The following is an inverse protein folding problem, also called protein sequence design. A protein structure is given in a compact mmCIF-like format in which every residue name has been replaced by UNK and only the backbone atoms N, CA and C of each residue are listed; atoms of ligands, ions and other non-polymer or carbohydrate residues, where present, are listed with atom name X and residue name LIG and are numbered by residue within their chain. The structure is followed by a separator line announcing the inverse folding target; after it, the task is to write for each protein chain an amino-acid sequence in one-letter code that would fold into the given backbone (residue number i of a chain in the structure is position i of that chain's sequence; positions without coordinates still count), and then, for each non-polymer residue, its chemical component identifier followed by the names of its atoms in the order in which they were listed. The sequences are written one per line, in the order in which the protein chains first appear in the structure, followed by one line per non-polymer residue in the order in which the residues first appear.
data_IF_815343511716
#
_entry.id   IF_815343511716
#
_cell.length_a   1.000
_cell.length_b   1.000
_cell.length_c   1.000
_cell.angle_alpha   90.00
_cell.angle_beta   90.00
_cell.angle_gamma   90.00
#
_symmetry.space_group_name_H-M   'P 1'
#
loop_
_entity.id
_entity.type
_entity.pdbx_description
1 polymer ?
#
# COMPACT_ATOMS: atom_id res chain seq x y z
N UNK A 1 -12.64 1.09 18.86
CA UNK A 1 -11.51 2.01 17.67
C UNK A 1 -10.00 2.88 17.95
N UNK A 2 -9.82 3.36 19.20
CA UNK A 2 -8.42 3.55 19.25
C UNK A 2 -6.92 2.34 19.06
N UNK A 3 -7.16 1.53 19.31
CA UNK A 3 -6.14 0.78 18.82
C UNK A 3 -6.24 0.18 17.75
N UNK A 4 -7.56 -0.34 17.06
CA UNK A 4 -7.39 -0.70 15.75
C UNK A 4 -7.13 0.54 14.95
N UNK A 5 -7.26 1.91 14.92
CA UNK A 5 -6.48 3.13 14.40
C UNK A 5 -5.43 2.99 14.14
N UNK A 6 -4.30 2.45 15.52
CA UNK A 6 -3.23 2.60 15.42
C UNK A 6 -2.76 1.45 15.11
N UNK A 7 -3.03 0.56 14.34
CA UNK A 7 -2.64 -0.53 13.50
C UNK A 7 -3.05 -0.15 11.94
N UNK A 8 -4.10 0.13 11.69
CA UNK A 8 -4.61 1.02 10.07
C UNK A 8 -4.16 1.62 9.82
N UNK A 9 -3.99 3.14 10.67
CA UNK A 9 -3.09 4.15 10.08
C UNK A 9 -1.74 3.56 9.26
N UNK A 10 -1.11 3.08 10.22
CA UNK A 10 0.92 3.19 9.63
C UNK A 10 1.05 2.23 8.72
N UNK A 11 0.12 1.13 8.65
CA UNK A 11 -0.24 0.49 7.58
C UNK A 11 -0.45 0.69 5.99
N UNK A 12 -1.69 1.70 6.10
CA UNK A 12 -2.88 2.56 5.27
C UNK A 12 -1.47 3.91 4.55
N UNK A 13 -0.75 4.00 5.34
CA UNK A 13 0.13 5.07 5.05
C UNK A 13 1.35 4.75 4.28
N UNK A 14 1.94 3.38 4.90
CA UNK A 14 3.08 2.86 4.62
C UNK A 14 2.49 2.47 2.68
N UNK A 15 1.34 1.67 2.45
CA UNK A 15 1.00 1.43 1.54
C UNK A 15 0.71 2.05 0.33
N UNK A 16 0.26 3.33 0.91
CA UNK A 16 0.11 4.58 -0.30
C UNK A 16 2.12 5.33 -0.44
N UNK A 17 2.52 5.22 0.71
CA UNK A 17 4.25 6.08 0.06
C UNK A 17 4.51 4.96 -0.51
N UNK A 18 4.86 3.53 -0.61
CA UNK A 18 5.44 2.35 -1.49
C UNK A 18 4.54 2.46 -2.70
N UNK A 19 3.36 2.37 -2.99
CA UNK A 19 2.61 2.50 -4.23
C UNK A 19 2.59 3.28 -5.08
N UNK A 20 3.29 5.04 -4.58
CA UNK A 20 3.24 6.02 -5.05
C UNK A 20 4.77 6.47 -5.41
N UNK A 21 5.24 6.37 -4.33
CA UNK A 21 6.77 6.96 -4.09
C UNK A 21 7.60 5.34 -4.78
N UNK A 22 7.62 4.27 -5.05
CA UNK A 22 8.18 3.35 -5.62
C UNK A 22 9.21 3.53 -6.42
N UNK A 23 8.83 4.32 -7.94
CA UNK A 23 9.73 4.52 -8.54
C UNK A 23 11.25 5.34 -8.22
N UNK A 24 10.81 6.72 -6.90
CA UNK A 24 11.91 7.25 -6.79
C UNK A 24 12.76 6.44 -5.73
N UNK A 25 11.70 5.53 -4.76
CA UNK A 25 12.59 4.48 -3.78
C UNK A 25 13.14 3.45 -4.24
N UNK A 26 13.09 2.86 -5.74
CA UNK A 26 13.50 2.13 -6.48
C UNK A 26 15.31 2.60 -6.99
N UNK A 27 15.14 4.20 -7.61
CA UNK A 27 16.41 4.34 -7.44
C UNK A 27 17.35 4.35 -6.61
N UNK A 28 16.98 4.97 -5.64
CA UNK A 28 17.41 4.86 -4.21
C UNK A 28 18.04 3.83 -3.63
N UNK A 29 17.45 2.62 -3.31
CA UNK A 29 17.69 1.54 -2.78
C UNK A 29 18.78 1.00 -4.01
N UNK A 30 18.87 1.32 -5.56
CA UNK A 30 19.80 0.40 -6.04
C UNK A 30 21.15 1.61 -5.61
N UNK A 31 21.21 2.43 -5.63
CA UNK A 31 22.12 3.36 -5.46
C UNK A 31 22.89 3.45 -3.75
N UNK A 32 21.80 2.37 -2.69
CA UNK A 32 22.12 2.98 -1.13
C UNK A 32 22.15 1.35 -0.76
N UNK A 33 21.45 0.49 -1.19
CA UNK A 33 21.33 -1.06 -0.51
C UNK A 33 22.02 -1.75 -1.46
N UNK A 34 21.49 -2.44 -2.44
CA UNK A 34 21.77 -3.13 -3.42
C UNK A 34 22.01 -3.10 -4.72
N UNK A 35 22.43 -2.58 -5.43
CA UNK A 35 22.80 -2.78 -7.45
C UNK A 35 22.45 -3.36 -7.79
N UNK A 36 21.07 -3.44 -8.42
CA UNK A 36 20.21 -3.93 -9.06
C UNK A 36 19.24 -3.15 -9.46
N UNK A 37 18.83 -3.91 -10.89
CA UNK A 37 18.15 -2.89 -11.56
C UNK A 37 17.11 -2.63 -10.95
N UNK A 38 16.67 -1.04 -11.31
CA UNK A 38 15.21 -0.83 -10.18
C UNK A 38 13.89 -1.45 -10.26
N UNK A 39 13.49 -1.77 -11.39
CA UNK A 39 12.87 -2.66 -12.07
C UNK A 39 12.04 -3.73 -10.90
N UNK A 40 13.41 -4.66 -10.44
CA UNK A 40 12.69 -5.18 -9.17
C UNK A 40 12.66 -4.73 -7.96
N UNK A 41 12.90 -3.47 -8.14
CA UNK A 41 12.69 -2.48 -6.52
C UNK A 41 11.32 -1.89 -6.93
N UNK A 42 10.77 -1.85 -7.80
CA UNK A 42 9.67 -1.01 -8.27
C UNK A 42 8.47 -2.45 -8.21
N UNK A 43 8.63 -3.63 -8.57
CA UNK A 43 7.80 -4.58 -8.55
C UNK A 43 7.88 -5.12 -7.39
N UNK A 44 8.74 -5.40 -6.46
CA UNK A 44 8.41 -5.46 -5.13
C UNK A 44 8.03 -4.81 -4.12
N UNK A 45 8.16 -3.74 -4.15
CA UNK A 45 7.12 -2.67 -3.83
C UNK A 45 5.53 -2.16 -4.43
N UNK A 46 5.53 -2.87 -5.05
CA UNK A 46 4.01 -2.32 -5.99
C UNK A 46 3.24 -3.91 -5.18
N UNK A 47 4.16 -4.84 -4.96
CA UNK A 47 3.58 -6.32 -4.17
C UNK A 47 3.14 -5.92 -3.06
N UNK A 48 4.41 -5.33 -1.98
CA UNK A 48 4.24 -5.00 -0.91
C UNK A 48 3.08 -3.89 -0.71
N UNK A 49 2.79 -3.01 -1.71
CA UNK A 49 1.85 -2.06 -1.45
C UNK A 49 0.36 -3.05 -1.58
N UNK A 50 0.36 -3.68 -2.43
CA UNK A 50 -1.19 -4.08 -2.47
C UNK A 50 -1.00 -5.20 -1.07
N UNK A 51 -0.54 -5.68 -1.08
CA UNK A 51 -0.33 -6.75 0.27
C UNK A 51 -0.70 -5.95 1.51
N UNK A 52 -0.15 -5.06 1.75
CA UNK A 52 -0.41 -3.93 3.18
C UNK A 52 -1.82 -3.49 3.06
N UNK A 53 -2.06 -2.93 1.85
CA UNK A 53 -3.98 -2.73 1.36
C UNK A 53 -4.53 -3.86 1.81
N UNK A 54 -4.31 -5.17 1.26
CA UNK A 54 -5.35 -6.13 2.03
C UNK A 54 -5.18 -6.57 3.29
N UNK A 55 -3.95 -6.28 3.69
CA UNK A 55 -3.88 -6.35 5.31
C UNK A 55 -4.65 -5.26 6.03
N UNK A 56 -4.72 -4.23 5.91
CA UNK A 56 -5.39 -2.93 6.05
C UNK A 56 -7.28 -3.09 5.85
N UNK A 57 -7.62 -3.78 4.85
CA UNK A 57 -8.98 -4.44 4.85
C UNK A 57 -9.17 -5.40 5.27
N UNK A 58 -8.09 -6.86 5.51
CA UNK A 58 -8.68 -7.60 7.00
C UNK A 58 -8.58 -6.85 8.50
N UNK A 59 -7.90 -5.92 8.80
CA UNK A 59 -8.41 -5.30 10.01
C UNK A 59 -9.03 -4.55 10.64
N UNK A 60 -9.74 -3.78 9.47
CA UNK A 60 -10.91 -3.20 9.41
C UNK A 60 -12.04 -4.18 9.42
N UNK A 61 -12.40 -5.34 8.41
CA UNK A 61 -13.11 -6.00 8.64
C UNK A 61 -13.19 -7.11 10.09
N UNK A 62 -11.83 -7.53 10.81
CA UNK A 62 -11.91 -8.05 11.52
C UNK A 62 -12.49 -7.11 12.77
N UNK A 63 -12.01 -6.09 13.20
CA UNK A 63 -12.60 -5.09 14.24
C UNK A 63 -13.83 -4.73 13.67
N UNK A 64 -14.51 -4.58 12.76
CA UNK A 64 -15.96 -4.15 12.39
C UNK A 64 -16.61 -5.21 12.83
N UNK A 65 -16.11 -6.53 12.93
CA UNK A 65 -17.09 -7.68 13.60
C UNK A 65 -17.00 -7.69 14.90
N UNK A 66 -15.72 -7.05 15.64
CA UNK A 66 -16.30 -6.74 16.98
C UNK A 66 -16.67 -5.56 17.73
N UNK A 67 -17.10 -4.60 17.00
CA UNK A 67 -17.38 -3.44 17.75
C UNK A 67 -18.51 -2.59 16.21
N UNK A 68 -20.07 -2.01 16.83
CA UNK A 68 -20.85 -1.54 15.34
C UNK A 68 -20.56 -0.21 15.66
N UNK A 69 -19.35 0.43 15.05
CA UNK A 69 -18.78 1.50 15.06
C UNK A 69 -18.78 1.77 13.41
N UNK A 70 -18.16 3.09 12.96
CA UNK A 70 -18.43 3.50 11.51
C UNK A 70 -17.22 2.53 10.45
N UNK A 71 -17.31 1.71 10.56
CA UNK A 71 -16.84 0.79 9.92
C UNK A 71 -17.37 0.99 8.06
N UNK A 72 -17.96 1.72 7.88
CA UNK A 72 -18.24 1.58 6.73
C UNK A 72 -17.52 2.92 5.88
N UNK A 73 -16.99 3.89 6.99
CA UNK A 73 -16.64 5.38 6.18
C UNK A 73 -15.10 4.79 5.80
N UNK A 74 -14.32 3.84 6.94
CA UNK A 74 -13.22 3.38 6.80
C UNK A 74 -13.24 2.66 5.64
N UNK A 75 -14.32 1.33 4.99
CA UNK A 75 -14.00 0.97 3.93
C UNK A 75 -14.34 1.01 2.88
N UNK A 76 -14.97 2.72 2.95
CA UNK A 76 -14.96 3.40 1.62
C UNK A 76 -13.66 4.37 1.39
N UNK A 77 -13.45 4.89 2.56
CA UNK A 77 -12.10 5.63 2.33
C UNK A 77 -11.02 4.36 2.02
N UNK A 78 -10.58 3.79 2.26
CA UNK A 78 -10.31 2.42 1.58
C UNK A 78 -10.34 2.03 0.59
N UNK A 79 -10.87 1.87 0.04
CA UNK A 79 -11.43 1.39 -1.82
C UNK A 79 -11.03 2.77 -2.98
N UNK A 80 -11.29 4.24 -1.78
CA UNK A 80 -11.38 5.06 -2.32
C UNK A 80 -10.15 5.59 -2.86
N UNK A 81 -8.83 5.00 -1.89
CA UNK A 81 -7.70 5.24 -2.15
C UNK A 81 -6.85 4.19 -2.66
N UNK A 82 -7.14 2.98 -1.99
CA UNK A 82 -6.59 1.82 -2.45
C UNK A 82 -6.70 1.56 -4.14
N UNK A 83 -8.42 1.93 -4.98
CA UNK A 83 -8.04 1.64 -6.25
C UNK A 83 -7.30 2.74 -7.09
N UNK A 84 -7.00 4.32 -7.02
CA UNK A 84 -6.26 4.67 -7.78
C UNK A 84 -4.51 4.63 -7.54
N UNK A 85 -4.09 3.78 -5.89
CA UNK A 85 -2.97 4.01 -6.01
C UNK A 85 -2.44 2.62 -6.41
N UNK A 86 -3.58 1.45 -6.33
CA UNK A 86 -3.03 0.06 -7.24
C UNK A 86 -2.93 0.03 -8.84
N UNK A 87 -3.84 1.18 -9.14
CA UNK A 87 -3.57 0.98 -10.44
C UNK A 87 -2.50 2.52 -11.13
N UNK A 88 -2.29 3.39 -10.04
CA UNK A 88 -0.99 4.09 -10.11
C UNK A 88 0.62 3.09 -10.79
N UNK A 89 0.75 2.35 -9.31
CA UNK A 89 1.59 1.55 -8.81
C UNK A 89 1.74 0.63 -9.80
N UNK A 90 0.80 -0.32 -10.12
CA UNK A 90 0.75 -1.65 -11.39
C UNK A 90 1.47 -0.80 -13.00
N UNK A 91 0.78 0.46 -13.35
CA UNK A 91 1.20 1.69 -13.86
C UNK A 91 2.49 1.23 -14.56
N UNK A 92 3.05 1.91 -13.42
CA UNK A 92 4.05 2.60 -13.28
C UNK A 92 5.42 1.28 -13.07
N UNK A 93 5.06 0.64 -12.70
CA UNK A 93 5.39 -1.42 -12.62
C UNK A 93 5.79 -1.65 -14.59
N UNK A 94 4.52 -1.74 -14.64
CA UNK A 94 3.78 -2.02 -16.54
C UNK A 94 4.86 -1.18 -17.44
N UNK A 95 4.92 0.36 -17.57
CA UNK A 95 6.02 0.94 -17.81
C UNK A 95 7.56 1.12 -17.66
N UNK A 96 7.92 0.06 -16.77
CA UNK A 96 9.31 -0.31 -16.88
C UNK A 96 9.38 -1.22 -17.13
N UNK A 97 8.14 -2.56 -17.73
CA UNK A 97 8.76 -3.60 -18.15
C UNK A 97 8.35 -4.13 -19.65
N UNK A 98 7.87 -2.54 -19.90
CA UNK A 98 7.35 -2.66 -21.40
C UNK A 98 8.26 -1.95 -21.96
#
# INVERSE_FOLDING_TARGET
MKRSLLFFIPIFLLATYLGIGGPGLAYWMQDHVYDTWPIYYVTAFCVISIVLYLLAMLVVILFSRKQKGDTPAYIVLLLFVAGPVTLWSTFATLMWWG
#
